data_IF_341684040693
#
_entry.id   IF_341684040693
#
_cell.length_a   1.000
_cell.length_b   1.000
_cell.length_c   1.000
_cell.angle_alpha   90.00
_cell.angle_beta   90.00
_cell.angle_gamma   90.00
#
_symmetry.space_group_name_H-M   'P 1'
#
loop_
_entity.id
_entity.type
_entity.pdbx_description
1 polymer ?
#
# COMPACT_ATOMS: atom_id res chain seq x y z
N UNK A 1 -11.03 8.41 1.53
CA UNK A 1 -11.55 7.76 0.71
C UNK A 1 -10.97 6.02 -0.07
N UNK A 2 -9.52 6.21 -0.47
CA UNK A 2 -8.72 5.03 -1.17
C UNK A 2 -8.42 3.93 0.24
N UNK A 3 -8.10 4.59 1.07
CA UNK A 3 -8.25 3.44 2.10
C UNK A 3 -9.07 2.54 2.63
N UNK A 4 -10.79 3.31 2.61
CA UNK A 4 -11.99 2.82 2.74
C UNK A 4 -11.98 2.14 1.35
N UNK A 5 -11.58 2.01 0.22
CA UNK A 5 -11.63 0.97 -1.11
C UNK A 5 -10.82 -0.22 -0.84
N UNK A 6 -9.55 0.29 0.30
CA UNK A 6 -8.75 -0.96 0.23
C UNK A 6 -9.06 -1.79 0.91
N UNK A 7 -9.64 -1.39 2.36
CA UNK A 7 -10.59 -2.25 3.30
C UNK A 7 -11.81 -2.92 2.89
N UNK A 8 -12.67 -2.15 1.76
CA UNK A 8 -13.61 -2.96 1.46
C UNK A 8 -13.81 -4.08 0.34
N UNK A 9 -12.26 -3.92 -0.20
CA UNK A 9 -12.25 -5.05 -1.26
C UNK A 9 -11.84 -6.26 -0.53
N UNK A 10 -10.90 -5.95 0.57
CA UNK A 10 -10.46 -7.03 1.61
C UNK A 10 -11.25 -7.47 2.18
N UNK A 11 -12.39 -7.31 2.83
CA UNK A 11 -13.52 -7.48 3.24
C UNK A 11 -14.60 -8.36 2.20
N UNK A 12 -14.67 -7.81 1.07
CA UNK A 12 -15.85 -8.63 -0.18
C UNK A 12 -14.37 -9.99 -1.21
N UNK A 13 -13.31 -9.76 -0.67
CA UNK A 13 -12.11 -10.77 -0.87
C UNK A 13 -12.38 -12.13 0.15
N UNK A 14 -12.04 -11.29 1.26
CA UNK A 14 -12.32 -12.35 2.61
C UNK A 14 -13.92 -13.43 2.50
N UNK A 15 -15.05 -12.43 2.18
CA UNK A 15 -16.39 -13.47 2.27
C UNK A 15 -16.47 -14.02 1.26
N UNK A 16 -15.97 -13.66 -0.27
CA UNK A 16 -15.49 -14.80 -1.24
C UNK A 16 -15.11 -16.07 -1.20
N UNK A 17 -13.54 -15.69 -0.40
CA UNK A 17 -12.79 -17.11 -0.16
C UNK A 17 -13.79 -17.90 1.15
N UNK A 18 -14.07 -17.50 2.17
CA UNK A 18 -14.47 -17.66 3.35
C UNK A 18 -15.33 -18.69 2.81
N UNK A 19 -16.49 -17.97 1.99
CA UNK A 19 -17.80 -18.43 1.07
C UNK A 19 -17.52 -19.63 0.57
N UNK A 20 -16.26 -19.64 -0.26
CA UNK A 20 -15.81 -20.50 -1.12
C UNK A 20 -15.06 -21.58 -0.68
N UNK A 21 -14.86 -21.99 1.10
CA UNK A 21 -14.07 -22.82 1.33
C UNK A 21 -15.12 -23.94 2.28
N UNK A 22 -15.11 -25.05 2.26
CA UNK A 22 -15.45 -26.29 2.59
C UNK A 22 -15.65 -26.18 4.17
N UNK A 23 -15.09 -25.40 5.16
CA UNK A 23 -14.72 -25.45 6.25
C UNK A 23 -16.32 -24.57 6.69
N UNK A 24 -17.06 -23.81 6.65
CA UNK A 24 -18.02 -23.41 7.00
C UNK A 24 -19.09 -24.21 7.10
N UNK A 25 -19.14 -24.49 8.31
CA UNK A 25 -20.22 -25.72 8.99
C UNK A 25 -22.02 -24.46 9.11
N UNK A 26 -21.85 -23.50 8.47
CA UNK A 26 -22.80 -22.95 7.96
C UNK A 26 -23.40 -22.59 6.49
N UNK A 27 -22.85 -23.53 5.60
CA UNK A 27 -23.70 -23.10 4.23
C UNK A 27 -23.79 -24.70 3.95
N UNK A 28 -25.27 -25.32 4.10
CA UNK A 28 -25.10 -26.53 3.16
C UNK A 28 -24.52 -26.86 1.87
N UNK A 29 -24.63 -25.81 1.56
CA UNK A 29 -23.02 -26.13 -0.69
C UNK A 29 -22.16 -25.05 -0.45
N UNK A 30 -21.43 -25.45 -0.81
CA UNK A 30 -20.24 -24.68 -0.74
C UNK A 30 -20.45 -23.80 -2.39
N UNK A 31 -19.59 -22.33 -1.93
CA UNK A 31 -19.84 -21.63 -3.40
C UNK A 31 -18.69 -22.26 -4.64
N UNK A 32 -19.56 -21.93 -5.53
CA UNK A 32 -18.84 -22.70 -6.97
C UNK A 32 -17.19 -22.18 -6.64
N UNK A 33 -16.20 -23.06 -7.56
CA UNK A 33 -15.01 -22.77 -7.65
C UNK A 33 -14.18 -21.39 -8.09
N UNK A 34 -15.79 -21.00 -9.14
CA UNK A 34 -15.31 -19.84 -9.47
C UNK A 34 -15.34 -18.37 -8.87
N UNK A 35 -15.90 -18.35 -7.39
CA UNK A 35 -15.63 -17.64 -6.31
C UNK A 35 -14.15 -17.80 -5.88
N UNK A 36 -13.82 -18.48 -5.58
CA UNK A 36 -12.19 -18.77 -5.19
C UNK A 36 -11.19 -17.43 -6.38
N UNK A 37 -11.37 -17.93 -7.62
CA UNK A 37 -10.66 -17.03 -8.64
C UNK A 37 -11.20 -15.70 -8.32
N UNK A 38 -12.19 -15.23 -8.10
CA UNK A 38 -12.49 -13.80 -8.09
C UNK A 38 -11.91 -13.38 -7.23
N UNK A 39 -12.27 -14.01 -5.93
CA UNK A 39 -11.65 -13.88 -4.35
C UNK A 39 -9.94 -13.24 -4.43
N UNK A 40 -9.11 -14.49 -5.46
CA UNK A 40 -8.31 -14.33 -5.44
C UNK A 40 -7.51 -13.00 -6.39
N UNK A 41 -8.63 -12.81 -7.63
CA UNK A 41 -8.07 -11.29 -8.36
C UNK A 41 -8.53 -10.49 -7.19
N UNK A 42 -9.66 -10.22 -6.44
CA UNK A 42 -9.41 -9.04 -5.98
C UNK A 42 -8.29 -8.92 -4.79
N UNK A 43 -8.20 -9.90 -4.05
CA UNK A 43 -6.37 -9.54 -3.14
C UNK A 43 -5.20 -9.57 -4.20
N UNK A 44 -5.22 -10.29 -5.62
CA UNK A 44 -3.82 -9.01 -6.43
C UNK A 44 -4.15 -7.49 -6.82
N UNK A 45 -5.72 -7.14 -6.89
CA UNK A 45 -5.79 -5.92 -6.95
C UNK A 45 -5.55 -4.85 -5.85
N UNK A 46 -5.94 -5.19 -4.62
CA UNK A 46 -5.89 -4.60 -3.65
C UNK A 46 -4.55 -5.00 -2.71
N UNK A 47 -3.20 -5.89 -3.56
CA UNK A 47 -2.19 -5.66 -3.35
C UNK A 47 -1.46 -4.84 -4.15
N UNK A 48 -2.08 -4.60 -5.13
CA UNK A 48 -1.59 -3.53 -6.32
C UNK A 48 -1.86 -1.72 -6.28
N UNK A 49 -3.16 -2.11 -5.45
CA UNK A 49 -3.50 -0.48 -4.98
C UNK A 49 -2.34 -0.31 -3.94
N UNK A 50 -2.01 -1.49 -2.82
CA UNK A 50 -1.08 -0.83 -1.60
C UNK A 50 -0.22 -0.37 -2.32
N UNK A 51 0.54 -0.96 -2.87
CA UNK A 51 2.00 -0.80 -3.62
C UNK A 51 2.14 0.58 -4.34
N UNK A 52 0.89 0.65 -5.17
CA UNK A 52 0.71 2.29 -5.50
C UNK A 52 0.77 3.02 -4.59
N UNK A 53 -0.02 2.72 -2.82
CA UNK A 53 0.11 4.02 -2.18
C UNK A 53 1.23 4.52 -1.22
N UNK A 54 1.86 3.07 -1.12
CA UNK A 54 3.40 3.20 -0.55
C UNK A 54 4.59 4.22 -1.49
N UNK A 55 4.56 3.85 -2.70
CA UNK A 55 5.38 4.71 -4.17
C UNK A 55 4.87 5.79 -3.62
N UNK A 56 3.64 6.38 -3.55
CA UNK A 56 3.44 7.82 -3.59
C UNK A 56 3.96 8.01 -1.88
N UNK A 57 3.65 7.79 -1.37
CA UNK A 57 4.52 7.81 0.24
C UNK A 57 5.68 8.30 0.49
N UNK A 58 6.83 7.51 -0.29
CA UNK A 58 8.58 6.87 -0.44
C UNK A 58 8.67 8.36 -1.21
N UNK A 59 7.94 8.75 -2.47
CA UNK A 59 8.68 9.80 -3.03
C UNK A 59 8.50 11.36 -2.77
N UNK A 60 7.30 11.42 -1.74
CA UNK A 60 7.01 12.66 -0.73
C UNK A 60 8.13 12.67 0.19
N UNK A 61 8.31 11.79 0.92
CA UNK A 61 9.51 11.83 1.81
C UNK A 61 10.78 11.49 1.26
N UNK A 62 10.90 11.07 0.24
CA UNK A 62 11.89 11.04 -0.51
C UNK A 62 12.77 12.58 -0.98
N UNK A 63 11.69 13.55 -1.27
CA UNK A 63 11.67 15.15 -1.85
C UNK A 63 11.71 15.56 -0.61
N UNK A 64 10.88 15.60 0.80
CA UNK A 64 11.33 16.17 1.80
C UNK A 64 12.84 16.12 2.95
N UNK A 65 13.27 14.64 2.45
CA UNK A 65 14.97 14.45 2.98
C UNK A 65 15.89 15.20 1.92
N UNK A 66 15.52 15.30 0.54
CA UNK A 66 16.12 15.77 -0.09
C UNK A 66 16.01 17.29 -0.04
N UNK A 67 15.30 17.80 0.57
CA UNK A 67 14.66 19.48 0.83
C UNK A 67 15.80 19.70 2.41
N UNK A 68 15.53 18.82 3.39
CA UNK A 68 16.05 19.07 4.05
C UNK A 68 18.04 19.26 4.43
N UNK A 69 18.37 18.01 3.71
CA UNK A 69 19.35 18.34 3.34
C UNK A 69 20.11 19.15 2.40
N UNK A 70 19.51 19.90 1.55
CA UNK A 70 19.58 21.15 1.01
C UNK A 70 19.72 22.34 1.66
N UNK A 71 19.25 22.67 2.66
CA UNK A 71 19.05 23.50 3.91
C UNK A 71 20.06 23.12 4.95
N UNK A 72 20.27 22.59 4.86
CA UNK A 72 21.71 21.64 5.80
C UNK A 72 23.00 21.75 5.46
N UNK A 73 23.24 21.64 3.92
CA UNK A 73 24.24 22.11 3.22
C UNK A 73 24.96 23.31 3.26
N UNK A 74 23.33 24.21 3.05
CA UNK A 74 23.99 25.75 2.85
C UNK A 74 24.26 26.70 4.06
N UNK A 75 24.55 26.48 5.09
CA UNK A 75 25.09 27.19 6.05
C UNK A 75 26.55 26.25 6.85
N UNK A 76 26.76 24.66 5.89
CA UNK A 76 27.53 24.50 5.89
C UNK A 76 28.75 24.61 5.53
N UNK A 77 28.30 25.20 3.76
CA UNK A 77 29.17 25.92 2.58
C UNK A 77 29.48 26.85 3.28
N UNK A 78 28.76 27.87 3.52
CA UNK A 78 28.88 29.21 3.77
C UNK A 78 30.24 29.34 5.18
N UNK A 79 30.46 28.35 5.93
CA UNK A 79 30.89 28.33 7.32
C UNK A 79 32.44 27.92 6.39
N UNK A 80 32.36 26.83 5.29
CA UNK A 80 33.69 26.26 4.81
C UNK A 80 34.16 27.16 4.08
N UNK A 81 33.51 28.18 3.60
CA UNK A 81 34.23 29.74 2.47
C UNK A 81 34.38 30.52 3.48
N UNK A 82 34.09 30.70 4.96
CA UNK A 82 34.71 31.35 5.38
C UNK A 82 35.90 30.92 5.67
N UNK A 83 36.37 30.07 6.63
CA UNK A 83 37.00 29.15 6.68
C UNK A 83 38.78 29.21 5.97
N UNK A 84 38.30 28.98 4.54
CA UNK A 84 39.32 28.95 3.66
C UNK A 84 39.86 30.63 3.35
N UNK A 85 39.59 31.41 4.05
CA UNK A 85 39.82 33.31 3.81
C UNK A 85 40.67 33.28 5.07
#
# INVERSE_FOLDING_TARGET
MIISLLVGLILCAVFLLYGSNKHQHLYAKPLPKYCKWLGLLFISSALYIATLQFSGVAVLLSWLMVSMLCLVILPSVIFFSKVKK
#
